data_IF_566277559094
#
_entry.id   IF_566277559094
#
_cell.length_a   1.000
_cell.length_b   1.000
_cell.length_c   1.000
_cell.angle_alpha   90.00
_cell.angle_beta   90.00
_cell.angle_gamma   90.00
#
_symmetry.space_group_name_H-M   'P 1'
#
loop_
_entity.id
_entity.type
_entity.pdbx_description
1 polymer ?
#
# COMPACT_ATOMS: atom_id res chain seq x y z
N UNK A 1 10.73 15.62 36.06
CA UNK A 1 9.75 15.19 36.09
C UNK A 1 8.99 16.18 34.47
N UNK A 2 9.16 15.32 33.13
CA UNK A 2 8.51 15.88 32.03
C UNK A 2 7.04 15.93 32.25
N UNK A 3 6.29 16.97 31.61
CA UNK A 3 4.81 17.06 31.24
C UNK A 3 4.44 16.02 30.29
N UNK A 4 3.65 15.43 30.81
CA UNK A 4 1.96 15.02 30.40
C UNK A 4 2.00 16.02 28.78
N UNK A 5 1.43 15.31 27.73
CA UNK A 5 0.46 15.58 26.76
C UNK A 5 1.07 16.53 25.20
N UNK A 6 1.56 15.46 25.03
CA UNK A 6 1.85 15.64 23.00
C UNK A 6 0.88 14.70 22.43
N UNK A 7 -0.17 15.44 22.00
CA UNK A 7 -1.20 14.99 21.12
C UNK A 7 -0.88 13.77 20.09
N UNK A 8 -1.06 13.05 20.05
CA UNK A 8 -0.60 11.75 18.87
C UNK A 8 -0.82 12.50 17.89
N UNK A 9 0.40 12.60 17.24
CA UNK A 9 0.67 12.97 15.35
C UNK A 9 -0.49 12.42 14.37
N UNK A 10 -1.02 12.84 13.95
CA UNK A 10 -1.67 12.00 12.57
C UNK A 10 -0.77 11.33 11.76
N UNK A 11 -0.93 9.74 11.18
CA UNK A 11 -0.21 9.04 10.59
C UNK A 11 0.82 10.09 9.15
N UNK A 12 2.14 10.06 9.57
CA UNK A 12 2.27 10.77 8.06
C UNK A 12 2.46 9.58 6.76
N UNK A 13 2.02 10.29 5.88
CA UNK A 13 2.31 9.40 4.68
C UNK A 13 2.95 9.95 3.80
N UNK A 14 3.73 8.55 3.29
CA UNK A 14 4.93 8.69 2.61
C UNK A 14 4.31 7.80 1.42
N UNK A 15 5.05 7.69 0.25
CA UNK A 15 4.88 6.80 -0.86
C UNK A 15 6.68 6.08 -1.17
N UNK A 16 6.33 5.07 -2.12
CA UNK A 16 7.45 4.23 -2.12
C UNK A 16 6.97 3.13 -3.61
N UNK A 17 7.56 2.44 -4.04
CA UNK A 17 7.46 1.89 -4.97
C UNK A 17 7.54 0.01 -5.31
N UNK A 18 6.71 -0.57 -5.33
CA UNK A 18 6.77 -1.71 -5.95
C UNK A 18 6.88 -1.97 -7.32
N UNK A 19 7.74 -3.17 -7.85
CA UNK A 19 9.15 -3.36 -8.71
C UNK A 19 8.41 -4.15 -9.49
N UNK A 20 7.67 -4.29 -10.55
CA UNK A 20 7.29 -5.59 -11.47
C UNK A 20 7.81 -5.44 -13.01
N UNK A 21 8.23 -6.62 -13.39
CA UNK A 21 8.49 -6.59 -14.57
C UNK A 21 7.28 -5.76 -15.88
N UNK A 22 8.01 -4.71 -16.01
CA UNK A 22 6.75 -4.11 -17.55
C UNK A 22 6.39 -4.96 -18.56
N UNK A 23 4.83 -4.84 -18.75
CA UNK A 23 4.50 -5.26 -19.90
C UNK A 23 5.09 -4.43 -21.26
N UNK A 24 5.71 -3.70 -21.08
CA UNK A 24 5.87 -2.86 -22.25
C UNK A 24 7.11 -3.59 -22.91
N UNK A 25 8.00 -4.36 -22.36
CA UNK A 25 9.05 -5.11 -22.34
C UNK A 25 9.16 -6.42 -23.57
N UNK A 26 8.27 -7.31 -23.44
CA UNK A 26 7.57 -7.99 -24.54
C UNK A 26 7.36 -7.75 -25.90
N UNK A 27 6.87 -6.35 -25.90
CA UNK A 27 6.14 -6.18 -26.77
C UNK A 27 7.43 -4.70 -27.42
N UNK A 28 8.66 -4.77 -27.04
CA UNK A 28 9.58 -3.80 -28.00
C UNK A 28 8.76 -2.26 -27.71
N UNK A 29 8.19 -1.74 -26.50
CA UNK A 29 7.94 -0.48 -25.94
C UNK A 29 8.62 -0.37 -25.33
N UNK A 30 9.13 -0.65 -24.74
CA UNK A 30 10.73 -0.13 -23.52
C UNK A 30 11.05 1.42 -23.61
N UNK A 31 11.17 1.89 -24.41
CA UNK A 31 11.13 3.39 -25.14
C UNK A 31 9.88 4.37 -25.00
N UNK A 32 9.21 3.69 -25.53
CA UNK A 32 7.61 4.03 -26.05
C UNK A 32 7.24 4.26 -24.38
N UNK A 33 7.21 4.03 -23.42
CA UNK A 33 6.33 3.53 -22.48
C UNK A 33 6.54 4.69 -21.08
N UNK A 34 5.41 5.78 -21.53
CA UNK A 34 5.15 7.06 -20.57
C UNK A 34 3.84 6.37 -19.30
N UNK A 35 4.85 6.58 -18.05
CA UNK A 35 3.71 6.18 -17.10
C UNK A 35 3.34 7.70 -17.25
N UNK A 36 1.96 7.45 -16.35
CA UNK A 36 1.17 8.48 -15.68
C UNK A 36 1.62 8.89 -14.40
N UNK A 37 2.26 7.69 -13.61
CA UNK A 37 2.16 7.93 -12.11
C UNK A 37 3.66 6.62 -12.37
N UNK A 38 4.24 6.86 -11.42
CA UNK A 38 5.57 6.21 -10.93
C UNK A 38 6.38 6.11 -12.34
N UNK A 39 7.46 5.45 -12.31
CA UNK A 39 8.41 5.18 -13.38
C UNK A 39 8.44 4.11 -13.84
N UNK A 40 8.72 4.02 -15.28
CA UNK A 40 9.04 2.40 -15.86
C UNK A 40 10.92 2.76 -16.44
N UNK A 41 11.96 1.80 -16.05
CA UNK A 41 13.19 2.01 -16.54
C UNK A 41 13.42 0.72 -16.77
N UNK A 42 14.50 0.34 -17.73
CA UNK A 42 14.93 -1.02 -18.24
C UNK A 42 13.71 -2.42 -18.56
N UNK A 43 12.68 -1.77 -19.13
CA UNK A 43 11.38 -2.77 -19.11
C UNK A 43 10.74 -3.15 -17.29
N UNK A 44 11.51 -2.71 -16.39
CA UNK A 44 11.04 -2.44 -15.04
C UNK A 44 10.08 -1.65 -14.34
N UNK A 45 8.87 -1.87 -14.13
CA UNK A 45 8.05 -0.86 -13.67
C UNK A 45 7.66 -0.75 -12.05
N UNK A 46 7.63 0.49 -11.84
CA UNK A 46 7.94 1.24 -10.51
C UNK A 46 6.70 1.79 -10.12
N UNK A 47 5.63 0.81 -9.50
CA UNK A 47 4.24 1.24 -9.06
C UNK A 47 3.86 2.14 -7.68
N UNK A 48 3.65 3.29 -7.59
CA UNK A 48 3.69 3.68 -6.37
C UNK A 48 2.61 3.01 -5.43
N UNK A 49 2.92 3.11 -4.20
CA UNK A 49 2.17 1.97 -3.27
C UNK A 49 2.78 2.92 -1.70
N UNK A 50 1.48 3.36 -1.18
CA UNK A 50 1.28 3.97 -0.09
C UNK A 50 2.13 3.83 1.42
N UNK A 51 3.25 4.38 2.36
CA UNK A 51 3.37 3.78 3.64
C UNK A 51 2.67 4.80 4.33
N UNK A 52 1.87 4.10 5.46
CA UNK A 52 1.73 4.58 6.59
C UNK A 52 2.48 4.36 7.70
N UNK A 53 2.85 5.64 8.59
CA UNK A 53 3.98 5.71 9.52
C UNK A 53 3.14 6.00 10.83
N UNK A 54 3.06 4.66 11.02
CA UNK A 54 1.58 4.32 12.29
C UNK A 54 2.34 4.60 13.62
N UNK A 55 1.24 5.44 14.57
CA UNK A 55 2.04 5.99 16.14
C UNK A 55 2.47 4.33 16.92
N UNK A 56 3.70 4.07 17.21
CA UNK A 56 4.32 3.31 18.11
C UNK A 56 3.19 2.89 18.92
N UNK A 57 2.56 1.69 19.09
CA UNK A 57 1.59 1.14 20.41
C UNK A 57 2.94 1.41 21.49
N UNK A 58 2.60 1.87 22.87
CA UNK A 58 3.26 1.22 23.87
C UNK A 58 3.03 0.33 25.13
N UNK A 59 3.85 -1.00 25.45
CA UNK A 59 3.30 -1.54 26.83
C UNK A 59 2.09 -0.95 27.50
N UNK A 60 0.74 -1.65 27.01
CA UNK A 60 -0.08 -1.72 28.40
C UNK A 60 -1.00 -0.36 27.44
N UNK A 61 -0.99 -0.32 25.70
CA UNK A 61 -2.14 0.07 25.16
C UNK A 61 -3.71 0.20 25.05
N UNK A 62 -3.53 -1.45 25.41
CA UNK A 62 -4.66 -2.18 25.25
C UNK A 62 -5.59 -1.69 26.77
N UNK A 63 -5.02 -1.13 27.72
CA UNK A 63 -6.27 -1.93 28.95
C UNK A 63 -6.77 0.00 29.35
N UNK A 64 -6.79 1.27 28.15
CA UNK A 64 -7.63 1.78 28.05
C UNK A 64 -7.76 3.55 28.08
N UNK A 65 -6.73 3.80 27.59
CA UNK A 65 -5.72 5.06 27.31
C UNK A 65 -5.88 5.85 26.37
N UNK A 66 -7.20 5.00 25.59
CA UNK A 66 -7.94 5.93 24.28
C UNK A 66 -7.15 5.60 22.89
N UNK A 67 -5.59 5.62 23.58
CA UNK A 67 -3.95 5.63 22.10
C UNK A 67 -4.68 4.27 21.53
N UNK A 68 -5.23 3.08 21.81
CA UNK A 68 -5.44 2.09 21.19
C UNK A 68 -6.45 2.24 19.95
N UNK A 69 -7.45 3.15 20.53
CA UNK A 69 -8.58 3.09 19.37
C UNK A 69 -7.95 3.93 18.08
N UNK A 70 -7.09 4.74 18.09
CA UNK A 70 -6.44 5.89 17.02
C UNK A 70 -5.27 5.03 16.45
N UNK A 71 -5.01 4.22 17.13
CA UNK A 71 -3.61 3.19 16.04
C UNK A 71 -4.45 2.07 15.69
N UNK A 72 -5.87 1.63 15.90
CA UNK A 72 -6.48 0.66 14.67
C UNK A 72 -7.27 1.22 13.89
N UNK A 73 -7.68 2.71 14.25
CA UNK A 73 -7.97 3.56 13.07
C UNK A 73 -6.89 3.42 12.05
N UNK A 74 -5.74 3.85 12.13
CA UNK A 74 -4.92 4.21 11.53
C UNK A 74 -4.13 2.65 10.78
N UNK A 75 -4.48 1.63 11.27
CA UNK A 75 -4.30 0.37 10.48
C UNK A 75 -5.54 -0.11 10.16
N UNK A 76 -6.28 0.41 10.54
CA UNK A 76 -8.18 -0.06 9.60
C UNK A 76 -7.87 0.15 7.83
N UNK A 77 -6.65 1.19 7.79
CA UNK A 77 -6.53 2.15 6.95
C UNK A 77 -5.17 1.15 5.41
N UNK A 78 -4.67 0.24 6.44
CA UNK A 78 -3.26 -0.75 6.30
C UNK A 78 -3.90 -2.09 5.55
N UNK A 79 -3.55 -2.12 4.37
CA UNK A 79 -3.73 -3.66 3.97
C UNK A 79 -2.99 -4.55 4.19
N UNK A 80 -1.36 -4.08 4.62
CA UNK A 80 -0.25 -5.00 5.11
C UNK A 80 0.91 -4.36 6.32
N UNK A 81 1.42 -4.92 7.56
CA UNK A 81 2.01 -4.60 8.27
C UNK A 81 3.70 -4.73 8.35
N UNK A 82 4.57 -4.24 8.14
CA UNK A 82 5.85 -4.19 8.37
C UNK A 82 6.25 -3.72 10.05
N UNK A 83 6.74 -4.42 10.40
CA UNK A 83 7.04 -4.95 12.13
C UNK A 83 8.29 -4.67 12.07
N UNK A 84 8.96 -3.00 12.00
CA UNK A 84 10.01 -2.70 12.50
C UNK A 84 10.95 -3.37 13.96
N UNK A 85 12.07 -4.37 13.90
CA UNK A 85 12.24 -4.82 15.36
C UNK A 85 14.03 -4.38 15.08
N UNK A 86 14.04 -3.72 16.16
CA UNK A 86 15.74 -3.07 16.47
C UNK A 86 16.32 -4.40 16.45
N UNK A 87 17.32 -5.19 15.77
CA UNK A 87 17.72 -6.38 16.23
C UNK A 87 19.32 -6.22 16.91
N UNK A 88 19.83 -5.36 17.11
CA UNK A 88 21.19 -4.69 17.36
C UNK A 88 20.43 -4.93 19.06
N UNK A 89 20.01 -4.92 19.56
CA UNK A 89 19.20 -4.95 21.21
C UNK A 89 19.45 -3.74 21.89
N UNK A 90 20.20 -2.34 21.50
CA UNK A 90 20.57 -1.53 21.95
C UNK A 90 19.16 -0.71 22.46
N UNK A 91 17.56 -1.48 21.87
CA UNK A 91 16.60 -0.01 22.60
C UNK A 91 15.87 -0.95 23.30
N UNK A 92 15.38 -0.61 24.54
CA UNK A 92 13.96 -1.37 25.12
C UNK A 92 12.78 -1.34 24.51
N UNK A 93 12.03 -2.10 24.90
CA UNK A 93 10.25 -2.05 24.91
C UNK A 93 9.82 -0.05 24.81
N UNK A 94 10.67 0.32 25.41
CA UNK A 94 10.21 1.98 25.42
C UNK A 94 10.98 3.04 24.25
N UNK A 95 11.77 2.33 24.00
CA UNK A 95 12.35 3.23 22.64
C UNK A 95 13.86 4.19 23.43
N UNK A 96 14.39 3.54 24.64
CA UNK A 96 15.48 4.12 24.97
C UNK A 96 16.29 2.97 25.37
N UNK A 97 18.03 3.56 24.99
CA UNK A 97 19.08 3.39 24.65
C UNK A 97 19.25 1.99 26.02
N UNK A 98 19.60 0.98 25.64
CA UNK A 98 19.97 -0.23 26.79
C UNK A 98 21.05 -1.15 25.86
N UNK A 99 21.42 -2.31 26.93
CA UNK A 99 22.49 -3.28 25.97
C UNK A 99 21.70 -4.57 26.63
N UNK A 100 22.05 -5.36 24.91
CA UNK A 100 21.65 -6.64 25.85
C UNK A 100 20.38 -7.00 25.53
N UNK A 101 19.09 -6.32 25.54
CA UNK A 101 18.10 -6.69 25.35
C UNK A 101 17.44 -7.13 24.09
N UNK A 102 16.39 -8.28 24.49
CA UNK A 102 16.14 -9.42 23.71
C UNK A 102 14.92 -8.89 22.31
N UNK A 103 15.21 -8.67 21.11
CA UNK A 103 14.45 -8.28 20.52
C UNK A 103 12.96 -8.81 20.22
N UNK A 104 12.92 -10.43 20.18
CA UNK A 104 12.05 -11.35 20.34
C UNK A 104 10.75 -10.73 20.94
N UNK A 105 11.71 -10.51 22.37
CA UNK A 105 10.19 -9.74 23.00
C UNK A 105 9.72 -8.03 22.36
N UNK A 106 9.44 -7.58 22.02
CA UNK A 106 9.17 -6.77 20.93
C UNK A 106 8.12 -7.31 19.85
N UNK A 107 8.67 -8.48 19.08
CA UNK A 107 8.21 -9.30 18.13
C UNK A 107 6.68 -9.79 18.56
N UNK A 108 7.04 -10.59 19.81
CA UNK A 108 5.98 -11.26 20.36
C UNK A 108 4.93 -10.54 21.37
N UNK A 109 5.36 -9.57 21.87
CA UNK A 109 4.61 -8.11 22.34
C UNK A 109 3.70 -7.44 21.38
N UNK A 110 3.99 -6.91 20.00
CA UNK A 110 3.28 -6.43 19.33
C UNK A 110 1.93 -7.15 18.80
N UNK A 111 2.57 -8.26 18.82
CA UNK A 111 1.17 -9.33 18.48
C UNK A 111 0.50 -9.56 19.59
N UNK A 112 0.42 -9.92 20.90
CA UNK A 112 0.23 -10.14 22.02
C UNK A 112 -1.29 -8.90 21.69
N UNK A 113 -0.81 -8.13 21.99
CA UNK A 113 -1.60 -7.00 22.36
C UNK A 113 -2.64 -6.79 21.18
N UNK A 114 -2.24 -6.31 19.78
CA UNK A 114 -3.14 -6.53 19.04
C UNK A 114 -4.60 -7.42 18.99
N UNK A 115 -3.93 -9.18 19.33
CA UNK A 115 -4.61 -9.95 19.59
C UNK A 115 -5.49 -9.94 21.35
N UNK A 116 -5.30 -9.56 21.93
CA UNK A 116 -5.64 -9.02 23.01
C UNK A 116 -6.73 -8.26 23.79
N UNK A 117 -6.52 -7.27 22.41
CA UNK A 117 -7.61 -6.09 22.28
C UNK A 117 -8.43 -6.03 21.61
N UNK A 118 -8.66 -6.88 20.36
CA UNK A 118 -9.40 -7.59 19.24
C UNK A 118 -10.34 -8.21 20.24
N UNK A 119 -9.77 -9.40 20.80
CA UNK A 119 -10.34 -10.70 21.76
C UNK A 119 -10.89 -9.51 23.11
N UNK A 120 -10.42 -9.27 23.97
CA UNK A 120 -11.15 -8.19 24.43
C UNK A 120 -12.26 -7.38 24.59
N UNK A 121 -12.53 -7.13 23.14
CA UNK A 121 -13.73 -6.28 22.54
C UNK A 121 -14.37 -6.68 21.78
N UNK A 122 -14.50 -8.08 21.61
CA UNK A 122 -15.55 -9.18 21.63
C UNK A 122 -16.06 -9.77 22.10
N UNK A 123 -14.84 -10.20 23.24
CA UNK A 123 -15.44 -10.96 24.11
C UNK A 123 -16.52 -10.38 25.31
N UNK A 124 -16.43 -8.96 25.67
CA UNK A 124 -17.04 -8.17 26.45
C UNK A 124 -18.24 -8.15 25.63
N UNK A 125 -18.44 -8.14 24.57
CA UNK A 125 -20.02 -8.19 24.41
C UNK A 125 -20.50 -9.90 24.08
N UNK A 126 -20.23 -10.49 23.87
CA UNK A 126 -19.97 -11.97 22.99
C UNK A 126 -21.25 -12.33 23.52
N UNK A 127 -21.82 -12.92 24.90
CA UNK A 127 -23.59 -13.08 25.32
C UNK A 127 -24.28 -12.16 24.26
N UNK A 128 -23.95 -11.08 24.11
CA UNK A 128 -24.93 -11.06 23.50
C UNK A 128 -25.22 -10.37 21.82
N UNK A 129 -23.74 -11.01 21.64
CA UNK A 129 -23.37 -11.63 20.16
C UNK A 129 -24.44 -12.71 19.98
N UNK A 130 -24.47 -13.65 20.42
CA UNK A 130 -24.98 -15.30 20.25
C UNK A 130 -25.95 -15.05 20.75
N UNK A 131 -26.64 -14.38 21.74
CA UNK A 131 -28.11 -13.88 21.76
C UNK A 131 -28.94 -13.36 20.70
N UNK A 132 -28.61 -12.63 20.16
CA UNK A 132 -28.30 -12.02 18.29
C UNK A 132 -28.50 -13.05 17.45
N UNK A 133 -27.61 -13.86 17.45
CA UNK A 133 -27.33 -14.43 16.36
C UNK A 133 -28.55 -15.88 16.28
N UNK A 134 -28.60 -16.17 17.57
CA UNK A 134 -29.56 -17.17 17.57
C UNK A 134 -31.24 -17.28 17.52
N UNK A 135 -31.33 -15.47 17.67
CA UNK A 135 -32.93 -14.71 17.38
C UNK A 135 -33.00 -14.56 16.22
N UNK A 136 -32.13 -14.46 15.54
CA UNK A 136 -32.30 -13.56 13.96
C UNK A 136 -31.51 -14.88 13.29
N UNK A 137 -31.33 -16.40 13.82
CA UNK A 137 -30.65 -17.34 12.62
C UNK A 137 -30.02 -17.21 11.34
N UNK A 138 -29.27 -15.74 12.11
CA UNK A 138 -28.32 -15.27 10.73
C UNK A 138 -26.97 -16.23 10.56
N UNK A 139 -26.59 -16.19 9.54
CA UNK A 139 -25.47 -16.74 9.63
C UNK A 139 -23.91 -16.40 10.31
N UNK A 140 -23.21 -17.74 10.22
CA UNK A 140 -21.71 -17.16 11.15
C UNK A 140 -21.10 -16.12 10.47
N UNK A 141 -21.32 -16.29 9.16
CA UNK A 141 -20.62 -14.86 8.65
C UNK A 141 -21.16 -13.63 8.42
N UNK A 142 -21.99 -13.50 8.25
CA UNK A 142 -23.04 -12.11 8.56
C UNK A 142 -22.76 -12.01 9.96
N UNK A 143 -23.33 -12.46 11.10
CA UNK A 143 -22.92 -12.06 12.40
C UNK A 143 -20.99 -11.48 12.53
N UNK A 144 -20.22 -12.55 12.64
CA UNK A 144 -18.83 -11.83 12.10
C UNK A 144 -18.66 -11.15 11.52
N UNK A 145 -19.11 -10.60 10.57
CA UNK A 145 -18.82 -9.55 9.41
C UNK A 145 -19.45 -7.95 10.09
N UNK A 146 -20.46 -8.32 10.78
CA UNK A 146 -21.15 -7.46 11.37
C UNK A 146 -20.51 -6.86 12.76
N UNK A 147 -19.42 -7.60 13.67
CA UNK A 147 -18.58 -7.61 14.47
C UNK A 147 -17.48 -7.29 14.01
N UNK A 148 -17.25 -7.18 12.99
CA UNK A 148 -15.16 -7.42 12.84
C UNK A 148 -14.98 -5.91 11.52
N UNK A 149 -16.75 -5.65 11.26
CA UNK A 149 -16.35 -4.29 9.86
C UNK A 149 -15.84 -3.34 10.82
N UNK A 150 -15.56 -2.98 12.18
CA UNK A 150 -15.09 -1.89 12.66
C UNK A 150 -13.11 -1.99 12.36
N UNK A 151 -12.92 -3.43 12.16
CA UNK A 151 -11.74 -3.66 11.94
C UNK A 151 -11.11 -3.47 10.06
N UNK A 152 -12.18 -3.49 9.11
CA UNK A 152 -12.17 -3.07 7.60
C UNK A 152 -12.68 -4.35 7.65
N UNK A 153 -12.96 -5.35 7.96
CA UNK A 153 -13.61 -6.56 7.48
C UNK A 153 -14.71 -6.58 6.27
N UNK A 154 -14.36 -7.38 5.55
CA UNK A 154 -15.68 -7.80 4.41
C UNK A 154 -16.08 -9.20 4.25
N UNK A 155 -16.83 -9.32 3.14
CA UNK A 155 -17.64 -10.72 3.24
C UNK A 155 -16.38 -12.08 2.50
N UNK A 156 -15.46 -11.26 2.10
CA UNK A 156 -14.36 -12.36 1.26
C UNK A 156 -13.54 -12.67 2.20
N UNK A 157 -13.33 -11.78 3.27
CA UNK A 157 -12.33 -11.74 4.62
C UNK A 157 -12.80 -12.64 5.74
N UNK A 158 -13.85 -12.85 5.73
CA UNK A 158 -15.14 -13.26 6.91
C UNK A 158 -15.17 -15.25 6.38
N UNK A 159 -15.21 -15.14 5.29
CA UNK A 159 -15.48 -16.47 4.36
C UNK A 159 -14.21 -17.11 4.39
N UNK A 160 -12.68 -16.66 4.35
CA UNK A 160 -11.66 -16.94 4.73
C UNK A 160 -11.06 -17.35 6.23
N UNK A 161 -11.66 -16.62 7.22
CA UNK A 161 -11.47 -16.94 8.47
C UNK A 161 -12.51 -17.86 8.84
N UNK A 162 -13.79 -17.98 8.38
CA UNK A 162 -13.98 -19.48 8.66
C UNK A 162 -13.88 -20.65 7.96
N UNK A 163 -13.35 -20.74 6.71
CA UNK A 163 -12.26 -21.60 5.95
C UNK A 163 -11.37 -21.89 6.70
N UNK A 164 -10.84 -21.40 7.50
CA UNK A 164 -9.53 -21.14 8.02
C UNK A 164 -9.66 -21.92 9.43
N UNK A 165 -10.62 -21.62 10.35
CA UNK A 165 -11.39 -22.16 11.49
C UNK A 165 -11.83 -23.28 11.23
N UNK A 166 -11.83 -24.00 9.76
CA UNK A 166 -13.25 -25.27 9.30
C UNK A 166 -14.75 -25.42 9.85
N UNK A 167 -14.96 -23.52 10.31
CA UNK A 167 -16.41 -23.92 10.62
C UNK A 167 -17.71 -23.74 9.58
N UNK A 168 -18.39 -24.42 9.20
CA UNK A 168 -19.52 -24.47 8.45
C UNK A 168 -20.80 -23.97 8.91
N UNK A 169 -21.85 -23.48 8.15
CA UNK A 169 -23.45 -23.19 9.24
C UNK A 169 -23.64 -24.35 8.74
N UNK A 170 -24.56 -25.00 9.67
CA UNK A 170 -25.09 -24.49 10.91
C UNK A 170 -23.95 -24.68 12.25
N UNK A 171 -23.33 -23.26 12.64
CA UNK A 171 -22.71 -23.06 14.01
C UNK A 171 -23.25 -22.58 15.17
N UNK A 172 -23.61 -23.26 16.22
CA UNK A 172 -23.94 -23.01 17.38
C UNK A 172 -22.90 -21.95 18.39
N UNK A 173 -22.51 -20.65 17.97
CA UNK A 173 -21.82 -19.95 18.74
C UNK A 173 -21.67 -20.34 20.29
N UNK A 174 -23.17 -20.17 20.72
CA UNK A 174 -23.19 -20.21 22.41
C UNK A 174 -22.39 -21.62 22.77
N UNK A 175 -21.84 -22.54 22.24
CA UNK A 175 -20.73 -23.73 22.26
C UNK A 175 -19.34 -22.74 22.58
N UNK A 176 -18.84 -21.84 22.06
CA UNK A 176 -17.78 -21.04 21.72
C UNK A 176 -17.53 -20.37 22.91
N UNK A 177 -16.21 -20.80 23.97
CA UNK A 177 -15.60 -20.92 25.03
C UNK A 177 -14.49 -19.61 24.39
N UNK A 178 -13.96 -19.45 25.60
CA UNK A 178 -13.01 -18.39 25.34
C UNK A 178 -11.25 -18.69 24.52
N UNK A 179 -11.38 -20.02 24.14
CA UNK A 179 -10.43 -20.68 23.45
C UNK A 179 -11.16 -20.48 21.98
N UNK A 180 -12.05 -20.74 21.34
CA UNK A 180 -12.53 -20.29 20.47
C UNK A 180 -13.03 -19.11 19.90
N UNK A 181 -13.18 -18.65 20.91
CA UNK A 181 -13.22 -17.13 20.31
C UNK A 181 -11.62 -16.67 20.02
N UNK A 182 -10.72 -16.84 21.08
CA UNK A 182 -9.35 -16.60 20.90
C UNK A 182 -8.92 -16.96 19.52
N UNK A 183 -9.07 -18.46 18.71
CA UNK A 183 -8.60 -18.64 17.61
C UNK A 183 -9.09 -18.33 16.35
N UNK A 184 -10.74 -17.92 16.64
CA UNK A 184 -11.40 -16.53 16.12
C UNK A 184 -10.57 -15.58 15.38
N UNK A 185 -10.08 -14.71 16.66
CA UNK A 185 -9.10 -13.50 16.71
C UNK A 185 -8.11 -14.16 16.01
N UNK A 186 -7.33 -14.90 16.42
CA UNK A 186 -6.42 -15.81 15.70
C UNK A 186 -6.44 -15.55 14.19
N UNK A 187 -7.42 -16.32 13.79
CA UNK A 187 -7.65 -16.65 12.67
C UNK A 187 -8.14 -15.27 11.64
N UNK A 188 -8.88 -14.38 12.46
CA UNK A 188 -8.92 -13.01 11.68
C UNK A 188 -8.02 -12.52 11.53
N UNK A 189 -7.14 -12.09 12.55
CA UNK A 189 -5.77 -11.24 12.52
C UNK A 189 -4.61 -11.68 11.55
N UNK A 190 -4.91 -13.15 10.97
CA UNK A 190 -3.44 -13.72 10.35
C UNK A 190 -4.05 -13.32 8.98
N UNK A 191 -5.64 -12.86 8.53
CA UNK A 191 -6.23 -12.51 6.98
C UNK A 191 -5.88 -11.20 7.09
N UNK A 192 -6.41 -10.27 8.20
CA UNK A 192 -6.59 -8.72 8.06
C UNK A 192 -4.87 -8.06 7.69
N UNK A 193 -3.98 -8.83 8.82
CA UNK A 193 -3.20 -8.08 8.66
C UNK A 193 -2.18 -8.78 8.75
N UNK A 194 -1.58 -9.47 7.52
CA UNK A 194 -0.12 -10.06 7.00
C UNK A 194 0.72 -8.82 7.33
N UNK A 195 1.88 -9.50 8.36
CA UNK A 195 2.89 -8.96 8.43
C UNK A 195 3.89 -9.75 8.56
N UNK A 196 5.46 -9.00 8.00
CA UNK A 196 6.50 -9.08 7.60
C UNK A 196 7.58 -8.43 9.27
N UNK A 197 8.35 -9.23 9.24
CA UNK A 197 9.50 -8.96 10.14
C UNK A 197 10.49 -8.44 9.47
N UNK A 198 10.48 -6.93 9.85
CA UNK A 198 11.68 -6.12 9.28
C UNK A 198 13.21 -5.66 10.30
N UNK A 199 13.94 -6.59 10.43
CA UNK A 199 15.23 -6.80 11.28
C UNK A 199 16.48 -6.10 10.90
N UNK A 200 16.13 -4.59 11.49
CA UNK A 200 16.41 -3.50 11.01
C UNK A 200 17.63 -2.96 12.23
N UNK A 201 18.67 -2.01 11.77
CA UNK A 201 19.86 -1.78 12.37
C UNK A 201 21.18 -3.17 12.41
N UNK A 202 20.79 -4.26 11.20
CA UNK A 202 21.28 -5.07 10.66
C UNK A 202 23.31 -4.85 10.69
N UNK A 203 23.36 -3.53 10.78
CA UNK A 203 24.46 -2.77 10.45
C UNK A 203 25.80 -2.99 11.74
N UNK A 204 24.87 -2.82 12.87
CA UNK A 204 25.66 -2.89 14.22
C UNK A 204 25.76 -4.72 14.70
N UNK A 205 27.17 -3.61 15.22
CA UNK A 205 28.11 -4.66 15.71
C UNK A 205 27.66 -5.81 17.26
N UNK A 206 27.46 -6.60 17.73
CA UNK A 206 27.30 -7.10 18.89
C UNK A 206 26.82 -8.63 18.59
N UNK A 207 25.31 -9.07 19.58
CA UNK A 207 24.70 -9.93 19.28
C UNK A 207 23.75 -9.89 18.33
N UNK A 208 23.50 -9.12 17.22
CA UNK A 208 22.91 -8.39 16.48
C UNK A 208 22.52 -10.03 15.19
N UNK A 209 24.03 -10.79 14.82
CA UNK A 209 23.90 -11.93 13.97
C UNK A 209 22.74 -12.75 15.16
N UNK A 210 22.96 -13.39 16.39
CA UNK A 210 22.28 -13.90 16.93
C UNK A 210 21.42 -14.12 17.21
N UNK A 211 20.77 -12.37 17.50
CA UNK A 211 19.48 -11.73 17.23
C UNK A 211 18.15 -12.56 16.03
N UNK A 212 18.95 -11.84 14.78
CA UNK A 212 18.56 -12.07 13.90
C UNK A 212 18.24 -13.72 13.75
N UNK A 213 19.41 -14.80 13.63
CA UNK A 213 19.17 -16.10 13.93
C UNK A 213 17.87 -16.56 14.89
N UNK A 214 17.85 -15.75 15.67
CA UNK A 214 16.47 -16.87 16.84
C UNK A 214 14.94 -16.22 16.42
N UNK A 215 15.36 -14.96 15.74
CA UNK A 215 14.18 -14.22 15.72
C UNK A 215 14.10 -15.18 14.18
N UNK A 216 14.52 -15.51 13.12
CA UNK A 216 14.30 -16.32 12.06
C UNK A 216 13.95 -17.77 12.10
N UNK A 217 14.72 -18.33 13.54
CA UNK A 217 14.42 -19.54 13.77
C UNK A 217 12.85 -20.05 14.48
N UNK A 218 12.45 -18.65 14.93
CA UNK A 218 11.06 -18.65 16.32
C UNK A 218 10.28 -18.40 14.68
N UNK A 219 10.11 -17.63 13.96
CA UNK A 219 9.20 -17.15 12.65
C UNK A 219 9.47 -17.55 11.63
N UNK A 220 8.80 -17.86 10.56
CA UNK A 220 8.91 -18.12 9.37
C UNK A 220 9.88 -17.37 8.53
N UNK A 221 10.79 -17.79 8.26
CA UNK A 221 12.04 -17.06 7.35
C UNK A 221 11.38 -16.50 6.38
N UNK A 222 10.82 -16.79 5.57
CA UNK A 222 9.80 -15.69 4.39
C UNK A 222 9.38 -14.86 4.93
N UNK A 223 9.08 -14.50 6.39
CA UNK A 223 8.52 -13.15 6.29
C UNK A 223 9.51 -12.44 7.16
N UNK A 224 10.79 -12.47 7.41
CA UNK A 224 11.84 -12.20 8.22
C UNK A 224 12.85 -11.22 7.40
N UNK A 225 12.65 -10.02 7.18
CA UNK A 225 13.99 -9.40 6.10
C UNK A 225 14.93 -8.68 7.21
N UNK A 226 16.53 -8.60 6.54
CA UNK A 226 17.07 -8.24 7.31
C UNK A 226 17.49 -7.01 6.41
N UNK A 227 17.21 -5.74 7.53
CA UNK A 227 17.69 -4.24 6.82
C UNK A 227 18.71 -3.41 7.64
N UNK A 228 19.34 -2.66 7.00
CA UNK A 228 19.40 -1.25 7.44
C UNK A 228 18.54 -0.10 6.86
N UNK A 229 18.12 0.36 7.63
CA UNK A 229 17.14 1.45 6.91
C UNK A 229 18.34 2.71 6.97
N UNK A 230 19.14 2.88 7.91
CA UNK A 230 20.34 3.95 8.26
C UNK A 230 20.80 3.79 7.34
N UNK A 231 21.58 2.92 6.38
CA UNK A 231 22.15 2.97 5.71
C UNK A 231 21.60 3.23 4.46
N UNK A 232 20.44 2.67 3.93
CA UNK A 232 19.91 3.30 2.55
C UNK A 232 19.31 4.59 2.77
N UNK A 233 19.33 5.10 3.59
CA UNK A 233 19.31 6.46 3.89
C UNK A 233 20.20 7.43 3.74
N UNK A 234 21.67 6.57 3.75
CA UNK A 234 22.36 7.49 3.68
C UNK A 234 22.70 7.57 1.95
N UNK A 235 22.83 6.08 1.83
CA UNK A 235 22.74 5.63 0.01
C UNK A 235 22.31 7.04 -0.87
N UNK A 236 20.55 6.82 -0.38
CA UNK A 236 19.67 7.62 -1.01
C UNK A 236 20.16 9.28 -0.76
N UNK A 237 20.98 9.60 0.20
CA UNK A 237 21.46 11.13 0.41
C UNK A 237 22.64 11.59 -0.86
N UNK A 238 23.54 10.51 -1.06
CA UNK A 238 24.83 10.54 -1.46
C UNK A 238 24.49 10.37 -2.75
N UNK A 239 23.03 9.39 -3.18
CA UNK A 239 22.97 9.61 -4.40
C UNK A 239 22.18 10.90 -5.07
N UNK A 240 21.77 11.82 -3.83
CA UNK A 240 21.19 12.92 -4.29
C UNK A 240 21.99 14.22 -4.83
N UNK A 241 23.18 13.91 -3.71
CA UNK A 241 24.55 14.69 -3.82
C UNK A 241 25.50 13.96 -4.82
N UNK A 242 24.77 13.55 -5.38
CA UNK A 242 25.38 12.53 -6.89
C UNK A 242 26.71 12.02 -6.62
N UNK A 243 27.77 11.67 -5.29
CA UNK A 243 28.26 11.51 -4.85
C UNK A 243 29.12 9.98 -5.36
N UNK A 244 27.79 9.05 -5.79
CA UNK A 244 27.37 8.08 -6.31
C UNK A 244 26.25 7.33 -7.53
N UNK A 245 26.76 6.59 -8.16
CA UNK A 245 25.71 5.61 -8.73
C UNK A 245 25.08 4.80 -7.99
N UNK A 246 23.79 5.06 -7.60
CA UNK A 246 23.30 4.10 -6.34
C UNK A 246 21.83 3.62 -7.28
N UNK A 247 21.33 2.86 -7.35
CA UNK A 247 19.99 2.16 -7.75
C UNK A 247 19.40 1.79 -6.17
N UNK A 248 18.24 2.25 -5.70
CA UNK A 248 17.65 2.14 -4.50
C UNK A 248 16.94 0.25 -4.50
N UNK A 249 17.79 -0.36 -3.20
CA UNK A 249 17.46 -1.64 -3.08
C UNK A 249 18.76 -2.37 -3.87
N UNK A 250 19.82 -2.07 -4.57
CA UNK A 250 20.60 -2.74 -5.41
C UNK A 250 21.76 -3.18 -4.41
N UNK A 251 22.56 -3.96 -4.38
CA UNK A 251 23.62 -4.70 -3.47
C UNK A 251 25.12 -4.46 -3.85
N UNK A 252 24.83 -3.03 -4.17
CA UNK A 252 26.01 -2.50 -4.69
C UNK A 252 26.03 -0.79 -5.19
N UNK A 253 27.06 -0.24 -4.86
CA UNK A 253 27.10 1.78 -5.67
C UNK A 253 28.35 1.57 -6.13
N UNK A 254 28.57 2.59 -7.41
CA UNK A 254 29.75 2.98 -7.86
C UNK A 254 29.96 4.11 -7.41
N UNK A 255 31.43 4.79 -7.06
CA UNK A 255 31.81 5.88 -7.26
C UNK A 255 32.87 6.13 -8.00
N UNK A 256 33.20 7.09 -8.55
CA UNK A 256 34.23 7.55 -9.20
C UNK A 256 35.34 6.62 -9.23
N UNK A 257 36.09 6.96 -8.08
CA UNK A 257 37.14 6.08 -8.03
C UNK A 257 36.61 4.46 -8.69
N UNK A 258 35.38 3.56 -8.15
CA UNK A 258 35.11 2.39 -9.05
C UNK A 258 34.93 2.71 -10.55
N UNK A 259 34.81 3.92 -10.88
CA UNK A 259 34.21 3.94 -12.20
C UNK A 259 35.39 3.58 -12.89
N UNK A 260 36.35 4.41 -12.11
CA UNK A 260 37.63 4.62 -13.24
C UNK A 260 38.43 3.25 -13.22
N UNK A 261 38.55 2.38 -12.06
CA UNK A 261 39.54 1.43 -11.70
C UNK A 261 38.58 0.38 -12.63
N UNK A 262 37.29 0.34 -12.77
CA UNK A 262 36.55 -0.85 -14.29
C UNK A 262 37.19 -0.22 -15.31
N UNK A 263 37.30 1.27 -15.81
CA UNK A 263 37.17 1.23 -17.53
C UNK A 263 39.07 1.53 -17.00
N UNK A 264 39.65 1.56 -16.17
CA UNK A 264 41.17 0.88 -16.49
C UNK A 264 41.39 -0.50 -16.75
N UNK A 265 40.88 -1.01 -16.02
CA UNK A 265 40.62 -2.91 -15.97
C UNK A 265 40.44 -3.14 -17.44
N UNK A 266 39.03 -2.86 -18.21
CA UNK A 266 39.06 -3.14 -19.40
C UNK A 266 39.64 -2.80 -20.65
N UNK A 267 40.10 -1.22 -20.26
CA UNK A 267 41.35 -0.55 -21.17
C UNK A 267 42.83 -1.72 -21.19
N UNK A 268 43.07 -2.19 -19.91
CA UNK A 268 44.20 -2.70 -20.35
C UNK A 268 43.86 -4.64 -20.44
N UNK A 269 42.87 -4.74 -21.24
CA UNK A 269 42.00 -6.53 -21.56
C UNK A 269 42.15 -5.41 -23.36
N UNK A 270 42.33 -4.48 -23.81
CA UNK A 270 42.19 -3.81 -24.84
C UNK A 270 40.79 -3.70 -25.36
N UNK A 271 39.74 -3.89 -24.18
CA UNK A 271 38.02 -3.35 -24.78
C UNK A 271 38.63 -1.76 -25.30
N UNK A 272 37.01 -1.56 -26.06
CA UNK A 272 36.68 0.14 -26.61
C UNK A 272 36.37 0.48 -25.55
N UNK A 273 36.76 1.45 -24.29
CA UNK A 273 36.21 1.80 -23.04
C UNK A 273 35.88 3.40 -23.39
N UNK A 274 34.50 4.07 -23.16
CA UNK A 274 34.19 5.31 -23.53
C UNK A 274 35.15 6.05 -22.10
N UNK A 275 34.69 7.50 -22.60
CA UNK A 275 36.07 8.63 -22.35
C UNK A 275 35.22 8.66 -20.99
N UNK A 276 36.12 9.17 -19.74
CA UNK A 276 36.51 9.12 -18.35
C UNK A 276 35.00 10.05 -17.85
N UNK A 277 35.11 11.54 -18.51
CA UNK A 277 34.12 12.67 -18.51
C UNK A 277 32.93 11.83 -18.86
N UNK A 278 32.69 11.26 -19.23
CA UNK A 278 30.94 11.10 -20.20
C UNK A 278 30.78 10.12 -18.84
N UNK A 279 30.95 8.91 -18.41
CA UNK A 279 31.13 7.96 -17.41
C UNK A 279 30.47 8.71 -15.92
N UNK A 280 31.45 9.68 -15.69
CA UNK A 280 32.00 10.11 -14.43
C UNK A 280 30.65 11.35 -14.75
N UNK A 281 30.30 12.09 -15.42
CA UNK A 281 29.70 13.31 -16.09
C UNK A 281 28.49 13.09 -14.50
N UNK A 282 28.87 14.27 -14.03
CA UNK A 282 27.77 15.12 -12.79
C UNK A 282 27.69 14.14 -11.59
N UNK A 283 28.94 13.25 -11.28
CA UNK A 283 29.02 12.88 -10.27
C UNK A 283 30.32 13.58 -9.34
N UNK A 284 30.63 13.42 -7.97
CA UNK A 284 31.00 14.45 -7.54
C UNK A 284 31.71 13.80 -6.12
N UNK A 285 33.28 14.05 -5.99
CA UNK A 285 34.10 13.03 -5.43
C UNK A 285 33.73 12.99 -3.45
N UNK A 286 33.63 12.15 -2.89
CA UNK A 286 33.41 12.19 -1.48
C UNK A 286 34.12 12.96 -0.40
N UNK A 287 34.05 13.19 0.45
CA UNK A 287 34.61 14.03 1.55
C UNK A 287 35.31 12.51 2.35
N UNK A 288 36.53 12.67 3.14
CA UNK A 288 37.02 11.43 3.91
C UNK A 288 35.75 10.41 4.74
N UNK A 289 35.16 11.61 5.14
CA UNK A 289 34.16 10.83 6.29
C UNK A 289 33.18 10.25 5.56
N UNK A 290 32.60 10.30 4.09
CA UNK A 290 31.81 9.65 3.46
C UNK A 290 32.12 9.07 3.20
N UNK A 291 33.69 8.69 2.37
CA UNK A 291 33.83 7.81 2.08
C UNK A 291 34.15 7.04 2.95
N UNK A 292 34.58 7.02 4.38
CA UNK A 292 34.55 5.41 5.48
C UNK A 292 33.39 5.30 5.85
N UNK A 293 32.15 5.94 5.24
CA UNK A 293 30.91 5.66 5.77
C UNK A 293 30.70 4.92 4.46
N UNK A 294 30.42 5.44 3.28
CA UNK A 294 30.26 4.05 2.27
C UNK A 294 31.28 2.99 2.19
N UNK A 295 32.22 2.96 2.59
CA UNK A 295 33.40 1.71 2.93
C UNK A 295 32.55 0.61 4.17
N UNK A 296 31.92 1.09 5.41
CA UNK A 296 31.60 0.87 6.12
C UNK A 296 30.36 -0.24 5.53
N UNK A 297 29.46 0.69 4.61
CA UNK A 297 28.03 -0.36 4.22
C UNK A 297 28.60 -0.93 3.34
N UNK A 298 29.14 -0.61 2.52
CA UNK A 298 29.77 -1.59 1.70
C UNK A 298 29.97 -2.86 1.92
N UNK A 299 30.98 -3.13 3.10
CA UNK A 299 31.12 -4.42 3.50
C UNK A 299 30.53 -4.88 4.59
N UNK A 300 29.30 -4.04 5.34
CA UNK A 300 28.48 -4.39 6.66
C UNK A 300 27.40 -4.94 6.27
N UNK A 301 27.00 -4.32 4.87
CA UNK A 301 25.44 -4.04 4.61
C UNK A 301 25.19 -5.02 3.07
N UNK A 302 26.04 -4.15 2.26
CA UNK A 302 25.85 -4.98 0.90
C UNK A 302 26.76 -5.96 0.72
N UNK A 303 27.36 -6.03 1.03
CA UNK A 303 28.49 -7.76 0.60
C UNK A 303 27.61 -8.60 1.40
N UNK A 304 27.65 -8.34 2.88
CA UNK A 304 27.07 -9.35 4.03
C UNK A 304 25.23 -9.84 3.44
N UNK A 305 24.85 -8.99 2.95
CA UNK A 305 22.80 -9.73 2.80
C UNK A 305 23.09 -9.03 1.65
N UNK A 306 23.52 -8.90 0.79
CA UNK A 306 22.86 -8.38 -0.90
C UNK A 306 22.26 -6.97 -1.48
N UNK A 307 21.98 -6.06 -0.12
CA UNK A 307 21.14 -4.96 -0.32
C UNK A 307 21.10 -4.69 1.16
N UNK A 308 20.39 -2.80 0.76
CA UNK A 308 19.40 -2.32 2.14
C UNK A 308 18.59 -3.43 3.12
N UNK A 309 18.18 -4.12 2.15
CA UNK A 309 16.74 -5.09 3.13
C UNK A 309 15.61 -4.04 2.69
N UNK A 310 15.95 -2.38 2.65
CA UNK A 310 14.61 -1.87 2.61
C UNK A 310 13.43 -2.26 1.72
N UNK A 311 13.91 -2.27 0.46
CA UNK A 311 13.07 -2.13 -0.77
C UNK A 311 12.47 -4.04 -0.65
N UNK A 312 13.61 -4.99 -0.36
CA UNK A 312 13.20 -5.95 -0.79
C UNK A 312 11.65 -6.63 0.35
N UNK A 313 11.89 -6.05 1.44
CA UNK A 313 10.67 -5.83 2.70
C UNK A 313 9.25 -5.15 2.00
N UNK A 314 9.60 -3.76 1.24
CA UNK A 314 8.61 -3.34 0.63
C UNK A 314 7.97 -4.41 -0.35
N UNK A 315 9.20 -4.90 -1.15
CA UNK A 315 8.45 -5.60 -2.34
C UNK A 315 7.86 -6.89 -1.91
N UNK A 316 8.15 -7.68 -0.51
CA UNK A 316 7.41 -8.63 0.03
C UNK A 316 6.14 -8.31 0.85
N UNK A 317 6.84 -7.49 1.42
CA UNK A 317 5.24 -6.90 2.22
C UNK A 317 3.76 -6.96 1.15
N UNK A 318 4.03 -5.93 -0.03
CA UNK A 318 3.08 -6.46 -1.08
C UNK A 318 2.86 -7.30 -1.40
N UNK A 319 4.03 -7.99 -2.04
CA UNK A 319 3.55 -9.70 -2.49
C UNK A 319 2.69 -10.45 -1.42
N UNK A 320 2.93 -10.06 -0.67
CA UNK A 320 1.78 -10.72 0.83
C UNK A 320 0.36 -10.63 0.06
N UNK A 321 -0.22 -9.78 -0.60
CA UNK A 321 -1.45 -9.84 -0.97
C UNK A 321 -1.65 -9.95 -2.00
N UNK A 322 -0.60 -10.88 -2.97
CA UNK A 322 -0.34 -11.58 -4.11
C UNK A 322 -1.16 -10.34 -5.42
N UNK A 323 -1.21 -9.36 -5.13
CA UNK A 323 -1.57 -8.46 -6.35
C UNK A 323 -1.33 -8.54 -7.88
N UNK A 324 -2.39 -8.16 -8.46
CA UNK A 324 -2.61 -8.49 -9.81
C UNK A 324 -1.95 -7.39 -10.26
N UNK A 325 -1.40 -7.01 -11.58
CA UNK A 325 -1.06 -6.31 -12.25
C UNK A 325 -1.74 -6.02 -13.62
N UNK A 326 -2.46 -4.83 -13.87
CA UNK A 326 -3.75 -4.49 -14.89
C UNK A 326 -3.31 -3.38 -15.51
N UNK A 327 -2.76 -3.18 -16.60
CA UNK A 327 -2.61 -2.34 -18.04
C UNK A 327 -3.21 -2.11 -19.00
N UNK A 328 -4.18 -0.68 -18.21
CA UNK A 328 -5.53 -0.71 -19.16
C UNK A 328 -5.02 0.23 -20.10
N UNK A 329 -5.36 -0.32 -21.40
CA UNK A 329 -5.29 0.31 -22.77
C UNK A 329 -6.54 1.06 -23.32
N UNK A 330 -6.01 2.18 -24.61
CA UNK A 330 -7.50 2.39 -25.30
C UNK A 330 -7.28 1.64 -26.92
N UNK A 331 -5.70 1.13 -26.84
CA UNK A 331 -6.05 0.38 -28.25
C UNK A 331 -4.75 -0.69 -27.95
N UNK A 332 -5.05 -1.72 -28.09
CA UNK A 332 -3.99 -3.07 -28.20
C UNK A 332 -3.22 -2.83 -29.32
N UNK A 333 -2.98 -2.43 -30.41
CA UNK A 333 -1.95 -2.09 -31.72
C UNK A 333 -0.79 -1.86 -31.21
N UNK A 334 -1.16 0.13 -30.54
CA UNK A 334 0.06 0.55 -30.54
C UNK A 334 0.41 0.87 -29.01
N UNK A 335 -0.82 0.31 -27.86
CA UNK A 335 -0.57 0.36 -26.21
C UNK A 335 -0.79 1.98 -26.25
N UNK A 336 -1.51 2.50 -26.97
CA UNK A 336 -1.75 4.15 -26.53
C UNK A 336 -2.95 3.55 -24.91
N UNK A 337 -2.74 4.61 -24.09
CA UNK A 337 -3.89 4.48 -22.84
C UNK A 337 -4.39 6.17 -23.08
N UNK A 338 -4.25 7.18 -23.52
CA UNK A 338 -5.24 8.31 -23.77
C UNK A 338 -6.25 7.89 -24.77
N UNK A 339 -6.62 8.95 -25.49
CA UNK A 339 -8.06 8.57 -26.16
C UNK A 339 -7.24 9.44 -27.31
N UNK A 340 -6.40 10.17 -27.02
CA UNK A 340 -5.77 10.97 -28.60
C UNK A 340 -4.59 10.08 -28.32
N UNK A 341 -4.11 9.11 -28.39
CA UNK A 341 -2.92 8.39 -28.72
C UNK A 341 -1.47 8.50 -28.17
N UNK A 342 -1.96 9.70 -27.32
CA UNK A 342 -0.59 10.03 -26.32
C UNK A 342 0.00 9.18 -25.53
N UNK A 343 -0.11 8.50 -24.36
CA UNK A 343 0.97 8.14 -23.26
C UNK A 343 0.97 6.34 -23.88
N UNK A 344 2.13 5.27 -23.79
CA UNK A 344 1.89 4.47 -24.26
C UNK A 344 1.94 3.34 -22.58
N UNK A 345 1.35 2.40 -22.58
CA UNK A 345 1.31 2.10 -20.92
C UNK A 345 1.37 2.76 -20.03
N UNK A 346 0.29 4.16 -20.10
CA UNK A 346 0.01 5.21 -19.32
C UNK A 346 0.05 4.55 -17.97
N UNK A 347 -0.79 3.31 -17.68
CA UNK A 347 -1.62 3.19 -16.42
C UNK A 347 -1.07 1.60 -16.19
N UNK A 348 -0.67 1.34 -14.79
CA UNK A 348 -0.18 0.11 -14.11
C UNK A 348 -0.80 -0.17 -12.95
N UNK A 349 -1.97 -0.37 -12.86
CA UNK A 349 -2.85 -0.91 -11.67
C UNK A 349 -2.78 -1.84 -10.73
N UNK A 350 -2.81 -1.96 -9.75
CA UNK A 350 -2.28 -2.80 -9.01
C UNK A 350 -3.94 -3.52 -7.97
N UNK A 351 -4.48 -4.41 -8.19
CA UNK A 351 -5.53 -5.06 -8.25
C UNK A 351 -5.52 -6.10 -7.13
N UNK A 352 -6.22 -6.76 -6.25
CA UNK A 352 -6.39 -7.45 -5.41
C UNK A 352 -6.63 -8.69 -6.25
N UNK A 353 -6.15 -9.83 -5.83
CA UNK A 353 -6.84 -11.46 -6.11
C UNK A 353 -7.81 -10.97 -6.27
N UNK A 354 -8.63 -12.08 -7.18
CA UNK A 354 -9.87 -12.28 -7.57
C UNK A 354 -10.72 -10.79 -8.06
N UNK A 355 -10.49 -9.79 -8.21
CA UNK A 355 -10.91 -9.00 -9.12
C UNK A 355 -11.01 -9.17 -10.66
N UNK A 356 -12.73 -8.75 -10.60
CA UNK A 356 -13.18 -8.78 -11.65
C UNK A 356 -12.93 -7.66 -13.16
N UNK A 357 -13.23 -8.05 -14.13
CA UNK A 357 -13.09 -6.94 -15.18
C UNK A 357 -14.02 -5.77 -14.87
N UNK A 358 -15.50 -5.82 -13.90
CA UNK A 358 -16.02 -4.93 -13.83
C UNK A 358 -15.21 -3.77 -12.85
N UNK A 359 -14.80 -4.71 -11.90
CA UNK A 359 -14.03 -4.21 -10.52
C UNK A 359 -12.89 -2.86 -11.31
N UNK A 360 -12.27 -3.61 -12.27
CA UNK A 360 -10.59 -3.11 -12.57
C UNK A 360 -11.48 -1.85 -13.73
N UNK A 361 -12.60 -1.56 -14.32
CA UNK A 361 -12.93 -0.94 -15.08
C UNK A 361 -13.47 0.44 -14.32
N UNK A 362 -13.95 0.10 -13.10
CA UNK A 362 -14.61 0.68 -12.01
C UNK A 362 -13.51 2.03 -11.73
N UNK A 363 -12.46 1.34 -11.09
CA UNK A 363 -11.24 2.02 -10.77
C UNK A 363 -10.25 2.86 -11.79
N UNK A 364 -10.93 2.78 -13.54
CA UNK A 364 -10.29 3.41 -14.45
C UNK A 364 -11.44 4.87 -14.73
N UNK A 365 -12.54 4.30 -14.38
CA UNK A 365 -13.62 4.92 -14.83
C UNK A 365 -14.89 4.96 -13.95
N UNK A 366 -14.53 4.95 -12.97
CA UNK A 366 -15.54 4.83 -12.05
C UNK A 366 -17.59 5.47 -12.44
N UNK A 367 -17.59 6.14 -13.40
CA UNK A 367 -19.22 6.09 -14.04
C UNK A 367 -19.10 5.67 -14.90
N UNK A 368 -17.89 4.90 -15.63
CA UNK A 368 -18.55 3.99 -17.01
C UNK A 368 -18.96 2.90 -16.95
N UNK A 369 -19.47 2.04 -15.68
CA UNK A 369 -19.39 1.14 -15.46
C UNK A 369 -20.46 0.07 -16.04
N UNK A 370 -21.45 1.19 -15.79
CA UNK A 370 -23.06 0.57 -15.97
C UNK A 370 -22.99 0.42 -17.87
N UNK A 371 -21.85 1.09 -18.14
CA UNK A 371 -22.32 0.80 -19.67
C UNK A 371 -21.14 -0.11 -20.21
N UNK A 372 -20.24 -0.72 -19.47
CA UNK A 372 -19.50 -1.69 -19.77
C UNK A 372 -20.33 -2.58 -20.66
N UNK A 373 -20.21 -2.71 -21.74
CA UNK A 373 -20.09 -4.28 -22.36
C UNK A 373 -19.28 -5.66 -22.38
N UNK A 374 -17.81 -5.43 -22.47
CA UNK A 374 -17.05 -6.45 -22.65
C UNK A 374 -15.72 -5.77 -22.29
N UNK A 375 -14.56 -6.34 -21.97
CA UNK A 375 -13.01 -6.32 -22.34
C UNK A 375 -12.57 -7.33 -23.39
N UNK A 376 -11.39 -6.30 -23.82
CA UNK A 376 -10.20 -7.64 -24.65
C UNK A 376 -9.21 -7.86 -23.72
N UNK A 377 -8.48 -9.05 -23.54
CA UNK A 377 -7.08 -8.90 -23.07
C UNK A 377 -6.39 -9.06 -24.15
N UNK A 378 -5.13 -9.02 -24.09
CA UNK A 378 -4.14 -9.97 -24.99
C UNK A 378 -3.14 -10.50 -24.28
N UNK A 379 -3.24 -11.52 -24.69
CA UNK A 379 -2.48 -13.15 -24.46
C UNK A 379 -1.60 -12.86 -24.68
N UNK A 380 -0.34 -13.81 -24.23
CA UNK A 380 0.54 -14.62 -24.75
C UNK A 380 0.66 -14.33 -26.14
N UNK A 381 1.74 -14.33 -27.13
CA UNK A 381 1.15 -14.60 -28.87
C UNK A 381 0.68 -13.78 -29.40
N UNK A 382 0.00 -12.46 -28.47
CA UNK A 382 -0.83 -11.50 -29.28
C UNK A 382 -2.08 -11.63 -29.47
N UNK A 383 -2.60 -12.68 -29.06
CA UNK A 383 -4.05 -13.11 -29.42
C UNK A 383 -4.97 -12.55 -28.09
N UNK A 384 -5.90 -11.75 -28.96
CA UNK A 384 -7.10 -10.87 -28.44
C UNK A 384 -8.15 -11.82 -27.72
N UNK A 385 -8.37 -11.83 -26.33
CA UNK A 385 -9.55 -13.23 -26.45
C UNK A 385 -10.32 -11.69 -25.71
N UNK A 386 -11.61 -11.70 -25.83
CA UNK A 386 -12.70 -11.47 -25.27
C UNK A 386 -13.49 -12.01 -24.45
N UNK A 387 -13.74 -11.16 -23.06
CA UNK A 387 -13.76 -11.37 -22.12
C UNK A 387 -15.08 -10.64 -21.54
N UNK A 388 -16.03 -11.72 -20.66
CA UNK A 388 -16.77 -10.96 -19.82
C UNK A 388 -16.72 -9.84 -18.67
N UNK A 389 -17.82 -9.39 -18.37
CA UNK A 389 -17.61 -8.11 -16.78
C UNK A 389 -17.15 -8.76 -15.50
N UNK A 390 -17.94 -10.31 -15.82
CA UNK A 390 -16.73 -10.92 -14.31
C UNK A 390 -15.83 -12.13 -14.11
N UNK A 391 -15.48 -11.78 -15.54
CA UNK A 391 -13.67 -12.35 -15.51
C UNK A 391 -12.93 -12.44 -14.67
N UNK A 392 -12.90 -13.15 -13.52
CA UNK A 392 -11.31 -12.45 -12.84
C UNK A 392 -10.01 -12.67 -13.49
N UNK A 393 -9.78 -11.52 -13.00
CA UNK A 393 -7.93 -11.56 -13.79
C UNK A 393 -6.90 -12.15 -12.86
N UNK A 394 -6.06 -12.44 -13.52
CA UNK A 394 -4.62 -13.21 -12.62
C UNK A 394 -3.21 -13.04 -13.27
N UNK A 395 -2.50 -13.22 -12.32
CA UNK A 395 -1.26 -12.92 -12.80
C UNK A 395 -0.75 -11.33 -13.15
N UNK A 396 0.45 -10.76 -13.24
CA UNK A 396 1.34 -9.58 -13.57
C UNK A 396 1.24 -9.07 -14.74
N UNK A 397 0.62 -9.30 -15.51
CA UNK A 397 0.96 -8.70 -17.05
C UNK A 397 -0.43 -8.46 -17.75
N UNK A 398 -1.55 -8.20 -16.85
CA UNK A 398 -3.42 -7.97 -17.81
C UNK A 398 -3.26 -6.87 -18.75
N UNK A 399 -3.06 -6.97 -20.08
CA UNK A 399 -2.97 -5.56 -20.98
C UNK A 399 -4.64 -5.97 -21.66
N UNK A 400 -5.50 -4.85 -20.76
CA UNK A 400 -7.14 -4.81 -21.06
C UNK A 400 -7.40 -3.67 -21.53
N UNK A 401 -8.29 -3.79 -22.28
CA UNK A 401 -9.07 -2.82 -23.58
C UNK A 401 -10.51 -3.23 -23.02
N UNK A 402 -11.03 -1.76 -22.28
CA UNK A 402 -12.42 -1.85 -22.14
C UNK A 402 -13.43 -1.37 -23.21
N UNK A 403 -14.85 -1.96 -23.64
CA UNK A 403 -15.62 -1.29 -24.75
C UNK A 403 -16.67 -1.23 -23.82
N UNK A 404 -17.47 0.06 -24.38
CA UNK A 404 -18.09 0.35 -23.41
C UNK A 404 -19.15 1.16 -24.50
N UNK A 405 -20.67 1.31 -24.08
CA UNK A 405 -22.10 1.37 -24.62
C UNK A 405 -22.07 2.95 -24.83
N UNK A 406 -22.33 3.50 -25.93
CA UNK A 406 -22.61 5.00 -25.94
C UNK A 406 -23.63 5.28 -24.99
N UNK A 407 -23.13 6.87 -23.94
CA UNK A 407 -24.34 7.27 -23.45
C UNK A 407 -25.03 8.35 -23.99
N UNK A 408 -26.39 8.00 -24.49
CA UNK A 408 -26.84 8.78 -25.08
C UNK A 408 -26.63 9.94 -24.21
N UNK A 409 -26.44 11.19 -24.77
CA UNK A 409 -26.99 12.37 -23.85
C UNK A 409 -28.24 12.95 -23.98
N UNK A 410 -29.25 13.04 -22.53
CA UNK A 410 -30.43 13.55 -22.27
C UNK A 410 -30.48 14.96 -22.86
N UNK A 411 -30.89 15.38 -23.60
CA UNK A 411 -31.07 16.92 -24.48
C UNK A 411 -31.19 17.97 -23.16
N UNK A 412 -30.33 18.90 -22.94
CA UNK A 412 -30.01 19.73 -22.10
C UNK A 412 -31.69 20.57 -22.08
N UNK A 413 -32.40 20.57 -21.51
CA UNK A 413 -33.84 21.46 -21.29
C UNK A 413 -33.24 23.14 -21.19
N UNK A 414 -32.37 24.01 -21.89
CA UNK A 414 -32.42 25.15 -21.47
C UNK A 414 -33.11 26.07 -21.80
N UNK A 415 -34.31 26.15 -20.83
CA UNK A 415 -35.21 27.39 -21.11
C UNK A 415 -34.76 28.14 -20.87
N UNK A 416 -34.48 29.35 -21.98
CA UNK A 416 -34.38 30.73 -21.71
C UNK A 416 -35.02 31.58 -21.19
N UNK A 417 -35.95 31.77 -20.02
CA UNK A 417 -36.44 33.09 -20.01
C UNK A 417 -35.75 34.06 -19.67
N UNK A 418 -35.24 35.07 -20.43
CA UNK A 418 -34.64 36.57 -20.61
C UNK A 418 -35.88 37.33 -19.66
N UNK A 419 -35.68 37.98 -18.21
CA UNK A 419 -35.98 39.13 -18.13
C UNK A 419 -35.44 40.01 -18.19
N UNK A 420 -35.45 41.02 -19.34
CA UNK A 420 -35.04 42.14 -19.39
C UNK A 420 -35.46 43.32 -18.36
N UNK A 421 -34.78 43.83 -17.39
CA UNK A 421 -35.00 45.11 -16.55
C UNK A 421 -34.67 46.60 -17.78
N UNK A 422 -35.95 46.95 -17.64
CA UNK A 422 -35.54 48.29 -18.59
C UNK A 422 -36.14 49.51 -16.74
N UNK A 423 -35.23 50.34 -16.42
CA UNK A 423 -35.23 51.05 -15.04
C UNK A 423 -35.14 52.64 -16.43
N UNK A 424 -36.25 53.13 -16.47
CA UNK A 424 -36.44 54.45 -16.05
C UNK A 424 -37.72 55.12 -15.24
N UNK A 425 -36.95 56.10 -14.31
CA UNK A 425 -37.41 57.06 -13.72
C UNK A 425 -38.78 58.06 -14.59
N UNK A 426 -39.95 57.97 -13.65
CA UNK A 426 -40.82 59.95 -13.56
C UNK A 426 -41.73 59.58 -13.03
N UNK A 427 -42.23 60.16 -11.74
CA UNK A 427 -43.37 60.82 -11.47
C UNK A 427 -44.68 60.78 -12.12
N UNK A 428 -45.75 60.82 -10.98
CA UNK A 428 -46.84 61.53 -10.91
C UNK A 428 -47.87 60.45 -10.04
N UNK A 429 -48.35 60.44 -8.94
CA UNK A 429 -49.42 61.55 -7.86
C UNK A 429 -50.76 60.66 -8.36
N UNK A 430 -51.46 60.65 -7.00
CA UNK A 430 -53.19 60.47 -7.24
C UNK A 430 -53.59 59.42 -7.50
N UNK A 431 -54.41 58.99 -6.21
CA UNK A 431 -55.72 58.65 -6.24
C UNK A 431 -56.38 57.26 -6.80
N UNK A 432 -57.04 56.38 -6.04
CA UNK A 432 -57.96 55.75 -5.35
C UNK A 432 -58.57 55.15 -4.46
N UNK A 433 -58.45 55.49 -3.13
CA UNK A 433 -60.40 54.93 -2.60
C UNK A 433 -60.35 53.46 -2.28
N UNK A 434 -59.87 53.31 -0.80
CA UNK A 434 -60.84 51.95 -0.30
C UNK A 434 -62.21 52.04 0.02
N UNK A 435 -63.20 51.11 0.00
CA UNK A 435 -63.91 50.92 1.13
C UNK A 435 -64.67 49.79 -0.05
N UNK A 436 -65.15 48.78 0.82
CA UNK A 436 -66.33 48.67 1.57
C UNK A 436 -66.03 47.38 2.24
N UNK A 437 -66.68 47.55 3.53
CA UNK A 437 -67.16 46.86 4.79
C UNK A 437 -68.10 45.84 4.43
N UNK A 438 -68.04 44.24 5.50
CA UNK A 438 -69.33 43.91 6.14
C UNK A 438 -68.77 42.77 6.97
N UNK A 439 -69.17 42.68 8.06
CA UNK A 439 -69.08 42.10 9.31
C UNK A 439 -70.10 40.78 8.60
N UNK A 440 -70.10 39.55 9.51
CA UNK A 440 -71.37 39.18 10.34
C UNK A 440 -70.79 37.64 10.54
N UNK A 441 -70.92 37.59 12.03
CA UNK A 441 -70.99 36.52 13.16
C UNK A 441 -71.80 35.35 13.02
N UNK A 442 -71.05 33.79 13.59
CA UNK A 442 -71.66 32.88 12.89
C UNK A 442 -71.12 31.85 14.05
#
# INVERSE_FOLDING_TARGET
>A
MPSVGEAPRQPNTGVTYYRVPCACAPHGKVKDCQPRYGRCANGMRFIPVKLLDVAGLVPGASEGAGLGNKFLDDLRHADVLMHILDVSGTTNEKGEATVGYDPINDAEWLHGEIHAWVFNNLWRRWTSVVRRHTATKSSAASTLLGQLSGYGANPVMINKVLDKLGVRDPVYLGEWEEEEVKALVEAFLSVRFPTILLLNKADQAGDTDKNISRIVERYDASKCFVASAGAECFLKICRQKKVIRYQAGAGNFETIEDIQDDLDFRKARGEHVPAMEEETAGLEMPDSKTKKRLEKIRDMVLFRYGGTGVWAAVQAAVDLQHPVVCYPVKSLSNFSTDADGGRVFGNAILVRPGSTVRSVAGNVASGMVEHLQYAELLEEGGIRRRVGEDQVLTGQKNIIKFFYRPVEERPSHTGHSQSKEKDQSKSKSKSDKTGDSGDCEG
#
